data_IF_737908850800
#
_entry.id   IF_737908850800
#
_cell.length_a   1.000
_cell.length_b   1.000
_cell.length_c   1.000
_cell.angle_alpha   90.00
_cell.angle_beta   90.00
_cell.angle_gamma   90.00
#
_symmetry.space_group_name_H-M   'P 1'
#
loop_
_entity.id
_entity.type
_entity.pdbx_description
1 polymer ?
#
# COMPACT_ATOMS: atom_id res chain seq x y z
N UNK A 1 -0.26 7.85 9.32
CA UNK A 1 0.71 8.51 8.39
C UNK A 1 0.44 9.25 7.25
N UNK A 2 -0.66 8.49 6.49
CA UNK A 2 -1.29 9.54 5.30
C UNK A 2 -1.61 10.66 5.75
N UNK A 3 -2.44 10.69 6.66
CA UNK A 3 -3.08 12.11 6.90
C UNK A 3 -2.62 13.49 7.05
N UNK A 4 -1.11 12.97 7.16
CA UNK A 4 -0.31 14.53 7.31
C UNK A 4 0.26 14.84 5.86
N UNK A 5 0.38 14.06 5.39
CA UNK A 5 0.97 14.32 3.95
C UNK A 5 -0.06 14.46 2.11
N UNK A 6 -1.26 13.95 2.92
CA UNK A 6 -2.70 13.78 1.55
C UNK A 6 -3.33 14.76 2.07
N UNK A 7 -4.39 15.55 0.92
CA UNK A 7 -5.25 16.71 1.20
C UNK A 7 -6.26 15.63 1.24
N UNK A 8 -7.13 14.40 0.69
CA UNK A 8 -8.20 13.46 0.54
C UNK A 8 -7.99 12.15 1.26
N UNK A 9 -8.22 11.45 1.84
CA UNK A 9 -8.39 10.04 1.79
C UNK A 9 -9.50 9.42 2.26
N UNK A 10 -9.89 8.75 0.88
CA UNK A 10 -10.59 7.89 0.50
C UNK A 10 -10.01 6.48 1.38
N UNK A 11 -11.02 5.90 1.33
CA UNK A 11 -11.60 4.38 2.11
C UNK A 11 -12.13 3.33 1.73
N UNK A 12 -11.88 2.40 1.27
CA UNK A 12 -12.82 1.44 0.49
C UNK A 12 -12.87 0.21 1.67
N UNK A 13 -14.27 0.02 1.94
CA UNK A 13 -14.18 -1.18 2.74
C UNK A 13 -15.53 -2.19 2.12
N UNK A 14 -15.40 -3.23 2.91
CA UNK A 14 -16.17 -4.43 2.78
C UNK A 14 -17.57 -3.83 3.89
N UNK A 15 -17.09 -3.40 4.86
CA UNK A 15 -18.31 -3.32 5.61
C UNK A 15 -18.10 -1.60 6.26
N UNK A 16 -19.10 -1.05 6.64
CA UNK A 16 -18.83 0.34 7.44
C UNK A 16 -18.24 -0.08 8.78
N UNK A 17 -18.54 -1.18 9.42
CA UNK A 17 -17.98 -1.38 11.17
C UNK A 17 -17.14 -0.30 11.38
N UNK A 18 -16.11 -0.46 10.69
CA UNK A 18 -14.74 0.29 11.33
C UNK A 18 -14.72 2.18 10.62
N UNK A 19 -16.04 2.82 9.68
CA UNK A 19 -15.61 3.39 9.59
C UNK A 19 -15.58 4.54 10.17
N UNK A 20 -16.16 4.86 11.46
CA UNK A 20 -16.53 5.52 12.62
C UNK A 20 -15.39 6.33 13.26
N UNK A 21 -14.55 4.54 13.52
CA UNK A 21 -13.04 4.67 13.91
C UNK A 21 -12.12 5.48 13.40
N UNK A 22 -12.24 4.89 11.96
CA UNK A 22 -11.05 5.61 10.69
C UNK A 22 -11.69 7.21 10.70
N UNK A 23 -12.43 7.53 10.92
CA UNK A 23 -12.69 8.89 10.85
C UNK A 23 -12.49 9.64 11.83
N UNK A 24 -12.31 9.09 13.02
CA UNK A 24 -11.75 9.64 14.34
C UNK A 24 -10.70 9.70 14.46
N UNK A 25 -9.98 8.96 13.34
CA UNK A 25 -8.21 9.17 13.75
C UNK A 25 -7.90 10.22 12.38
N UNK A 26 -8.62 10.64 11.46
CA UNK A 26 -7.85 11.29 10.77
C UNK A 26 -8.60 12.51 10.60
N UNK A 27 -7.70 13.68 11.15
CA UNK A 27 -7.65 15.18 11.80
C UNK A 27 -7.47 15.93 10.58
N UNK A 28 -6.83 15.84 9.39
CA UNK A 28 -5.97 17.12 8.47
C UNK A 28 -6.46 17.02 7.10
N UNK A 29 -7.00 15.36 6.81
CA UNK A 29 -7.47 15.26 5.24
C UNK A 29 -8.87 15.26 5.01
N UNK A 30 -9.73 15.63 4.33
CA UNK A 30 -10.67 15.19 3.69
C UNK A 30 -10.64 13.87 4.11
N UNK A 31 -11.98 13.52 4.76
CA UNK A 31 -12.18 11.82 4.43
C UNK A 31 -13.51 11.49 4.30
N UNK A 32 -13.66 10.55 3.14
CA UNK A 32 -14.43 9.55 2.32
C UNK A 32 -14.61 8.16 2.60
N UNK A 33 -15.92 7.77 2.97
CA UNK A 33 -15.52 6.35 2.89
C UNK A 33 -16.79 5.66 2.43
N UNK A 34 -16.11 5.08 1.27
CA UNK A 34 -17.19 4.04 0.29
C UNK A 34 -17.17 2.88 0.27
N UNK A 35 -17.65 1.92 0.01
CA UNK A 35 -18.46 0.32 0.33
C UNK A 35 -17.70 -0.08 -0.98
N UNK A 36 -17.18 -1.08 -1.37
CA UNK A 36 -16.39 -2.06 -2.00
C UNK A 36 -17.41 -2.34 -3.27
N UNK A 37 -17.41 -1.55 -4.63
CA UNK A 37 -18.05 -1.54 -5.09
C UNK A 37 -17.70 -1.74 -6.45
N UNK A 38 -18.07 -2.51 -7.61
CA UNK A 38 -17.45 -2.05 -9.17
C UNK A 38 -17.21 -0.72 -10.33
N UNK A 39 -17.75 0.33 -9.53
CA UNK A 39 -17.51 1.39 -10.54
C UNK A 39 -16.45 2.54 -9.50
N UNK A 40 -15.58 1.58 -9.37
CA UNK A 40 -14.18 1.96 -8.89
C UNK A 40 -13.15 2.59 -10.15
N UNK A 41 -12.93 4.64 -10.14
CA UNK A 41 -11.64 4.45 -11.03
C UNK A 41 -10.27 4.94 -10.32
N UNK A 42 -9.52 4.30 -10.30
CA UNK A 42 -8.47 4.28 -9.81
C UNK A 42 -7.79 5.40 -10.27
N UNK A 43 -7.75 5.69 -11.46
CA UNK A 43 -7.01 7.20 -11.71
C UNK A 43 -6.93 8.58 -11.39
N UNK A 44 -8.24 8.20 -10.65
CA UNK A 44 -8.52 9.91 -9.86
C UNK A 44 -7.46 9.96 -8.44
N UNK A 45 -7.05 8.64 -8.12
CA UNK A 45 -5.98 8.52 -7.02
C UNK A 45 -4.73 8.71 -7.63
N UNK A 46 -3.39 9.84 -6.60
CA UNK A 46 -1.98 10.00 -6.58
C UNK A 46 -1.06 8.45 -6.39
N UNK A 47 -2.32 7.64 -4.98
CA UNK A 47 -1.81 6.52 -4.76
C UNK A 47 -2.76 5.40 -3.76
N UNK A 48 -2.61 4.44 -4.23
CA UNK A 48 -3.78 3.61 -4.15
C UNK A 48 -3.27 2.58 -2.72
N UNK A 49 -3.58 2.13 -1.45
CA UNK A 49 -2.88 1.26 -0.99
C UNK A 49 -3.69 0.06 -0.32
N UNK A 50 -3.68 -1.09 -0.68
CA UNK A 50 -3.79 -2.13 -0.41
C UNK A 50 -3.25 -2.49 0.96
N UNK A 51 -4.17 -2.83 2.42
CA UNK A 51 -4.11 -3.10 3.48
C UNK A 51 -4.69 -4.18 3.72
N UNK A 52 -5.94 -4.96 2.82
CA UNK A 52 -6.34 -6.50 2.86
C UNK A 52 -5.20 -7.73 2.96
N UNK A 53 -6.17 -8.46 3.82
CA UNK A 53 -5.22 -9.72 3.29
C UNK A 53 -5.53 -10.38 1.92
N UNK A 54 -4.59 -11.43 1.62
CA UNK A 54 -3.87 -11.42 -0.02
C UNK A 54 -5.32 -12.65 -0.27
N UNK A 55 -5.83 -12.46 -1.94
CA UNK A 55 -6.71 -12.63 -2.13
C UNK A 55 -8.02 -11.92 -1.82
N UNK A 56 -8.35 -10.75 -1.08
CA UNK A 56 -9.00 -10.05 -0.84
C UNK A 56 -9.77 -9.47 -1.51
N UNK A 57 -8.91 -8.62 -2.30
CA UNK A 57 -8.78 -7.36 -3.27
C UNK A 57 -9.08 -7.98 -4.58
N UNK A 58 -8.91 -9.58 -4.83
CA UNK A 58 -9.20 -10.28 -6.38
C UNK A 58 -10.01 -9.43 -6.91
N UNK A 59 -11.48 -9.27 -6.35
CA UNK A 59 -12.33 -8.44 -7.23
C UNK A 59 -11.83 -7.47 -7.79
N UNK A 60 -10.89 -6.32 -7.20
CA UNK A 60 -11.17 -5.02 -7.73
C UNK A 60 -10.39 -5.27 -9.20
N UNK A 61 -9.55 -6.00 -9.40
CA UNK A 61 -9.47 -6.32 -10.57
C UNK A 61 -9.71 -5.91 -12.36
N UNK A 62 -11.07 -6.15 -11.73
CA UNK A 62 -11.49 -5.37 -13.23
C UNK A 62 -11.68 -4.05 -13.30
N UNK A 63 -11.67 -3.04 -12.32
CA UNK A 63 -11.67 -2.13 -12.24
C UNK A 63 -10.30 -1.28 -12.58
N UNK A 64 -9.63 -2.18 -13.12
CA UNK A 64 -7.76 -1.65 -13.35
C UNK A 64 -7.79 -1.31 -14.74
N UNK A 65 -7.90 -0.27 -15.41
CA UNK A 65 -7.92 -0.20 -16.90
C UNK A 65 -6.28 -0.04 -17.36
N UNK A 66 -6.24 -0.37 -18.39
CA UNK A 66 -4.95 -0.33 -19.66
C UNK A 66 -4.27 0.81 -19.40
N UNK A 67 -2.97 1.28 -19.21
CA UNK A 67 -2.35 2.79 -19.43
C UNK A 67 -2.52 3.20 -17.56
N UNK A 68 -2.99 2.50 -16.45
CA UNK A 68 -2.85 3.21 -15.58
C UNK A 68 -1.75 3.93 -15.08
N UNK A 69 -1.70 5.25 -14.56
CA UNK A 69 -0.55 5.92 -14.07
C UNK A 69 -0.78 5.98 -12.29
N UNK A 70 -1.81 5.48 -11.93
CA UNK A 70 -1.52 5.46 -10.32
C UNK A 70 -0.58 4.50 -10.01
N UNK A 71 -0.18 5.16 -8.79
CA UNK A 71 0.83 4.34 -8.05
C UNK A 71 -0.12 3.16 -6.83
N UNK A 72 -0.02 2.04 -6.99
CA UNK A 72 0.07 0.72 -5.73
C UNK A 72 0.65 0.49 -4.83
N UNK A 73 0.63 0.75 -3.54
CA UNK A 73 1.32 0.15 -2.74
C UNK A 73 0.87 -1.09 -1.93
N UNK A 74 0.88 -2.31 -2.08
CA UNK A 74 0.06 -3.00 -1.78
C UNK A 74 1.09 -3.99 -0.65
N UNK A 75 0.52 -3.47 0.85
CA UNK A 75 1.42 -4.32 1.38
C UNK A 75 1.54 -5.71 2.13
N UNK A 76 1.25 -6.65 1.07
CA UNK A 76 1.16 -7.95 1.07
C UNK A 76 2.85 -8.12 0.79
N UNK A 77 3.23 -8.80 1.12
CA UNK A 77 4.72 -9.91 1.01
C UNK A 77 4.92 -10.99 0.55
N UNK A 78 3.84 -11.63 1.04
CA UNK A 78 3.66 -13.06 1.11
C UNK A 78 2.26 -13.77 0.86
N UNK A 79 1.66 -14.45 -0.14
CA UNK A 79 2.14 -14.34 -1.70
C UNK A 79 2.81 -13.77 -2.11
N UNK A 80 3.60 -13.47 -3.12
CA UNK A 80 3.77 -12.25 -3.70
C UNK A 80 4.10 -12.85 -5.49
N UNK A 81 3.55 -11.81 -6.48
CA UNK A 81 2.89 -10.88 -6.44
C UNK A 81 1.52 -11.50 -6.06
N UNK A 82 0.60 -10.21 -5.57
CA UNK A 82 -1.21 -10.75 -5.44
C UNK A 82 -1.82 -10.59 -6.97
N UNK A 83 -2.80 -11.24 -7.26
CA UNK A 83 -3.87 -10.70 -8.22
C UNK A 83 -3.54 -9.59 -8.71
N UNK A 84 -3.70 -8.47 -7.61
CA UNK A 84 -4.22 -7.05 -7.79
C UNK A 84 -3.07 -6.91 -8.54
N UNK A 85 -1.75 -6.86 -7.53
CA UNK A 85 -0.63 -5.83 -7.96
C UNK A 85 -0.14 -6.91 -9.32
N UNK A 86 -0.09 -7.94 -9.82
CA UNK A 86 0.44 -8.43 -11.24
C UNK A 86 -0.69 -7.96 -12.27
N UNK A 87 -1.99 -7.37 -12.21
CA UNK A 87 -3.20 -6.98 -13.10
C UNK A 87 -2.48 -5.53 -13.18
N UNK A 88 -2.19 -5.01 -11.99
CA UNK A 88 -1.61 -3.29 -11.96
C UNK A 88 -0.78 -3.41 -12.85
N UNK A 89 0.10 -4.17 -12.58
CA UNK A 89 1.12 -4.02 -13.65
C UNK A 89 1.16 -4.37 -15.12
N UNK A 90 0.37 -5.45 -15.45
CA UNK A 90 -0.28 -5.79 -16.80
C UNK A 90 -0.59 -4.95 -17.56
N UNK A 91 -1.15 -3.77 -16.68
CA UNK A 91 -1.69 -2.72 -17.01
C UNK A 91 -0.92 -1.52 -17.12
N UNK A 92 0.57 -1.55 -16.80
CA UNK A 92 1.55 -0.51 -17.24
C UNK A 92 1.33 0.24 -15.55
N UNK A 93 0.63 0.40 -14.38
CA UNK A 93 1.15 0.81 -13.75
C UNK A 93 2.67 0.63 -12.51
N UNK A 94 2.37 2.05 -11.60
CA UNK A 94 3.84 1.56 -10.64
C UNK A 94 2.86 0.57 -9.59
N UNK A 95 4.25 -0.01 -9.09
CA UNK A 95 3.58 -0.87 -7.69
C UNK A 95 5.02 -0.38 -6.86
N UNK A 96 4.93 -0.55 -5.63
CA UNK A 96 5.58 -0.92 -4.20
C UNK A 96 5.20 -1.61 -3.66
N UNK A 97 5.96 -2.75 -2.91
CA UNK A 97 5.56 -4.00 -2.39
C UNK A 97 5.56 -4.35 -1.29
N UNK A 98 5.30 -4.93 -0.11
CA UNK A 98 4.78 -5.25 0.96
C UNK A 98 6.56 -5.93 1.79
N UNK A 99 7.56 -5.68 1.03
CA UNK A 99 8.91 -5.55 1.00
C UNK A 99 9.87 -4.23 1.32
N UNK A 100 9.37 -3.24 0.80
CA UNK A 100 9.58 -2.06 0.46
C UNK A 100 9.35 -2.23 2.06
N UNK A 101 8.12 -1.90 2.43
CA UNK A 101 7.84 -1.46 4.01
C UNK A 101 8.46 -2.69 4.54
N UNK A 102 8.55 -3.76 4.73
CA UNK A 102 9.37 -4.60 5.91
C UNK A 102 10.74 -3.82 6.01
N UNK A 103 11.06 -3.54 5.11
CA UNK A 103 12.64 -3.20 4.62
C UNK A 103 12.84 -1.71 5.64
N UNK A 104 12.01 -0.65 5.30
CA UNK A 104 11.87 0.52 5.83
C UNK A 104 11.51 0.76 7.53
N UNK A 105 10.42 -0.11 7.60
CA UNK A 105 10.26 -0.19 9.23
C UNK A 105 11.50 -0.91 10.17
N UNK A 106 11.88 -2.05 9.45
CA UNK A 106 12.81 -2.61 10.57
C UNK A 106 14.45 -1.73 10.14
N UNK A 107 14.50 -0.54 8.99
CA UNK A 107 15.46 0.11 9.32
C UNK A 107 14.95 1.31 10.75
N UNK A 108 14.15 1.31 10.76
CA UNK A 108 13.68 2.33 11.99
C UNK A 108 13.40 1.85 13.25
N UNK A 109 12.98 0.60 13.03
CA UNK A 109 13.49 -0.35 14.81
C UNK A 109 14.83 -0.10 14.77
N UNK A 110 15.81 -0.41 13.87
CA UNK A 110 17.20 -0.80 13.77
C UNK A 110 17.94 0.65 15.27
N UNK A 111 17.12 1.65 14.16
CA UNK A 111 17.94 3.25 14.64
C UNK A 111 17.27 2.73 16.33
N UNK A 112 16.09 2.83 16.40
CA UNK A 112 15.22 2.88 17.76
C UNK A 112 16.04 2.28 18.55
N UNK A 113 16.51 0.50 18.48
CA UNK A 113 16.83 -0.55 19.24
C UNK A 113 18.62 -0.09 19.74
N UNK A 114 19.55 0.65 18.61
CA UNK A 114 20.35 1.04 18.90
C UNK A 114 21.00 2.16 19.24
N UNK A 115 19.52 3.13 19.69
CA UNK A 115 19.86 4.21 19.87
C UNK A 115 20.53 5.27 19.34
N UNK A 116 20.91 5.04 17.66
CA UNK A 116 21.70 6.12 16.75
C UNK A 116 20.98 5.82 15.18
N UNK A 117 21.54 6.97 14.75
CA UNK A 117 21.35 6.91 13.30
C UNK A 117 22.11 5.75 12.61
N UNK A 118 21.28 5.50 11.22
CA UNK A 118 21.81 4.69 10.25
C UNK A 118 21.63 4.82 9.01
N UNK A 119 23.07 4.97 8.32
CA UNK A 119 22.50 5.18 6.85
C UNK A 119 21.51 3.75 6.16
N UNK A 120 20.37 4.33 6.38
CA UNK A 120 18.99 3.67 5.56
C UNK A 120 19.12 3.39 3.69
N UNK A 121 20.02 4.30 3.59
CA UNK A 121 20.18 3.98 1.80
C UNK A 121 21.27 2.98 1.59
N UNK A 122 22.04 3.12 2.33
CA UNK A 122 23.03 1.99 1.94
C UNK A 122 22.60 0.54 2.72
N UNK A 123 21.79 0.58 3.86
CA UNK A 123 21.43 -0.58 4.73
C UNK A 123 20.23 -1.41 3.53
N UNK A 124 19.61 -0.43 2.94
CA UNK A 124 18.50 -1.07 2.08
C UNK A 124 18.82 -1.44 0.84
N UNK A 125 19.58 -0.70 0.08
CA UNK A 125 20.72 -1.38 -1.01
C UNK A 125 21.35 -2.62 -0.82
N UNK A 126 21.49 -2.92 0.17
CA UNK A 126 22.59 -4.25 0.80
C UNK A 126 21.21 -5.48 1.40
N UNK A 127 19.83 -4.82 1.72
CA UNK A 127 19.59 -5.98 2.61
C UNK A 127 18.14 -6.27 1.75
N UNK A 128 17.81 -5.16 0.42
CA UNK A 128 16.62 -5.66 -0.52
C UNK A 128 16.64 -6.06 -0.80
N UNK A 129 17.89 -7.24 -1.80
CA UNK A 129 18.05 -8.45 -2.78
C UNK A 129 18.16 -9.52 -1.53
N UNK A 130 18.37 -9.72 -0.47
CA UNK A 130 18.19 -10.65 0.60
C UNK A 130 16.81 -10.99 1.01
N UNK A 131 15.90 -9.98 0.99
CA UNK A 131 14.59 -10.10 1.57
C UNK A 131 14.23 -10.44 0.18
N UNK A 132 13.80 -10.01 -1.13
CA UNK A 132 13.49 -10.46 -2.07
C UNK A 132 13.35 -12.01 -2.27
N UNK A 133 14.76 -12.15 -2.18
CA UNK A 133 15.02 -13.78 -2.04
C UNK A 133 14.66 -14.87 -1.04
N UNK A 134 14.34 -14.34 0.01
CA UNK A 134 13.84 -14.63 0.91
C UNK A 134 11.91 -14.96 1.14
N UNK A 135 11.23 -13.57 0.23
CA UNK A 135 10.21 -13.90 -0.11
C UNK A 135 9.86 -14.77 -1.35
N UNK A 136 10.69 -15.22 -1.95
CA UNK A 136 10.45 -16.24 -2.99
C UNK A 136 10.17 -17.57 -2.46
#
# INVERSE_FOLDING_TARGET
ALDSISQEIHVLGRSSIREEAIRKAIHSSHFEYYRWTSDLNFEEYDLVVNTTPAGAADQLTDAIRNGISTTLFDVIYKPWPTELAKRWSDCGGKIINGIELLLYQGLDQLEIVLNQRVDKSELARHLRPILMKASE
#
